data_IF_066198591839
#
_entry.id   IF_066198591839
#
_cell.length_a   1.000
_cell.length_b   1.000
_cell.length_c   1.000
_cell.angle_alpha   90.00
_cell.angle_beta   90.00
_cell.angle_gamma   90.00
#
_symmetry.space_group_name_H-M   'P 1'
#
loop_
_entity.id
_entity.type
_entity.pdbx_description
1 polymer ?
#
# COMPACT_ATOMS: atom_id res chain seq x y z
N UNK A 1 -14.67 -0.57 -3.10
CA UNK A 1 -14.03 -0.02 -4.36
C UNK A 1 -12.77 -1.10 -4.54
N UNK A 2 -12.31 -1.46 -5.84
CA UNK A 2 -10.92 -2.34 -5.67
C UNK A 2 -10.31 -0.91 -6.88
N UNK A 3 -9.23 -0.56 -6.71
CA UNK A 3 -8.07 -0.38 -7.67
C UNK A 3 -6.38 -0.50 -7.78
N UNK A 4 -6.39 -0.54 -8.80
CA UNK A 4 -4.62 -0.76 -8.92
C UNK A 4 -3.44 0.17 -9.82
N UNK A 5 -2.75 0.48 -8.91
CA UNK A 5 -1.59 1.86 -8.36
C UNK A 5 -0.12 0.96 -8.85
N UNK A 6 0.12 1.39 -10.02
CA UNK A 6 1.80 1.09 -10.55
C UNK A 6 2.66 2.18 -10.25
N UNK A 7 3.78 2.08 -9.10
CA UNK A 7 4.44 2.86 -9.11
C UNK A 7 5.77 2.09 -9.19
N UNK A 8 7.03 2.79 -9.05
CA UNK A 8 8.36 3.30 -9.21
C UNK A 8 8.57 3.04 -7.78
N UNK A 9 9.65 1.49 -6.87
CA UNK A 9 9.87 1.31 -6.10
C UNK A 9 10.72 2.52 -5.68
N UNK A 10 11.34 3.09 -4.87
CA UNK A 10 12.65 3.97 -4.29
C UNK A 10 13.57 3.14 -4.11
N UNK A 11 14.44 3.53 -3.91
CA UNK A 11 15.95 2.74 -3.84
C UNK A 11 15.67 2.48 -2.13
N UNK A 12 16.73 1.13 -1.74
CA UNK A 12 16.34 1.04 0.03
C UNK A 12 17.29 2.04 0.35
N UNK A 13 17.46 2.41 1.25
CA UNK A 13 18.49 3.45 2.25
C UNK A 13 18.57 3.03 3.76
N UNK A 14 17.51 1.99 3.98
CA UNK A 14 17.10 2.03 5.35
C UNK A 14 16.56 0.46 5.75
N UNK A 15 15.93 0.41 6.61
CA UNK A 15 15.56 -1.54 6.74
C UNK A 15 14.39 -1.41 5.97
N UNK A 16 14.66 -3.06 5.79
CA UNK A 16 13.61 -3.70 5.08
C UNK A 16 12.22 -3.35 5.80
N UNK A 17 11.90 -3.17 7.28
CA UNK A 17 10.46 -2.98 7.19
C UNK A 17 10.28 -1.29 7.06
N UNK A 18 11.10 -0.32 7.49
CA UNK A 18 11.44 1.23 7.36
C UNK A 18 10.63 1.84 5.72
N UNK A 19 11.51 0.15 4.79
CA UNK A 19 11.02 1.24 3.55
C UNK A 19 9.98 0.52 3.30
N UNK A 20 9.31 -0.58 3.81
CA UNK A 20 7.92 -1.40 3.04
C UNK A 20 6.94 -0.36 4.07
N UNK A 21 7.17 0.31 5.00
CA UNK A 21 6.38 1.19 5.68
C UNK A 21 6.19 2.43 5.07
N UNK A 22 7.56 3.20 4.62
CA UNK A 22 7.30 4.15 3.80
C UNK A 22 6.73 3.88 2.69
N UNK A 23 6.84 3.15 1.81
CA UNK A 23 5.80 2.98 0.73
C UNK A 23 3.79 2.18 0.61
N UNK A 24 4.10 1.74 1.81
CA UNK A 24 2.88 1.75 2.25
C UNK A 24 2.24 2.64 3.22
N UNK A 25 2.35 3.95 3.74
CA UNK A 25 1.87 5.31 3.99
C UNK A 25 1.52 5.86 3.03
N UNK A 26 2.81 5.89 1.98
CA UNK A 26 2.58 6.79 0.66
C UNK A 26 1.21 6.28 -0.18
N UNK A 27 1.05 4.82 0.21
CA UNK A 27 -0.25 4.63 -0.35
C UNK A 27 -1.62 5.06 0.20
N UNK A 28 -1.26 4.82 1.35
CA UNK A 28 -2.44 4.61 2.62
C UNK A 28 -2.82 6.45 2.38
N UNK A 29 -1.60 7.44 2.32
CA UNK A 29 -2.73 8.76 2.07
C UNK A 29 -2.88 9.49 0.65
N UNK A 30 -2.32 8.49 -0.41
CA UNK A 30 -2.83 9.05 -1.73
C UNK A 30 -4.25 8.25 -1.77
N UNK A 31 -4.78 6.95 -0.93
CA UNK A 31 -6.06 6.43 -0.94
C UNK A 31 -7.17 6.73 0.53
N UNK A 32 -6.64 7.44 1.15
CA UNK A 32 -7.15 7.73 2.13
C UNK A 32 -7.63 6.59 3.16
N UNK A 33 -6.28 5.47 3.36
CA UNK A 33 -6.53 4.41 3.63
C UNK A 33 -6.50 4.74 5.37
N UNK A 34 -6.28 5.47 5.99
CA UNK A 34 -5.54 6.26 7.47
C UNK A 34 -4.79 5.03 8.03
N UNK A 35 -4.87 4.65 9.85
CA UNK A 35 -4.16 4.21 10.36
C UNK A 35 -3.97 2.36 10.19
N UNK A 36 -2.84 2.18 9.82
CA UNK A 36 -2.18 0.90 9.25
C UNK A 36 -1.80 0.05 10.68
N UNK A 37 -3.17 -1.12 10.91
CA UNK A 37 -3.44 -1.98 11.71
C UNK A 37 -2.51 -3.82 12.02
N UNK A 38 -1.83 -3.71 10.35
CA UNK A 38 -1.74 -5.34 10.42
C UNK A 38 -0.95 -5.54 8.96
N UNK A 39 -0.20 -5.56 8.91
CA UNK A 39 1.24 -5.84 7.82
C UNK A 39 2.46 -7.41 7.66
N UNK A 40 2.58 -8.03 6.68
CA UNK A 40 2.84 -9.05 6.70
C UNK A 40 3.76 -9.00 5.14
N UNK A 41 4.39 -9.65 4.90
CA UNK A 41 5.60 -9.65 3.97
C UNK A 41 5.63 -11.01 3.90
N UNK A 42 6.47 -11.60 2.54
CA UNK A 42 7.10 -12.17 1.93
C UNK A 42 8.02 -11.88 0.89
N UNK A 43 8.86 -13.14 0.70
CA UNK A 43 9.50 -13.10 -1.21
C UNK A 43 9.74 -14.23 -1.35
N UNK A 44 9.82 -14.28 -3.26
CA UNK A 44 9.74 -15.16 -4.14
C UNK A 44 11.05 -14.81 -5.12
N UNK A 45 11.96 -15.47 -4.63
CA UNK A 45 13.51 -15.01 -5.11
C UNK A 45 13.98 -13.46 -4.75
N UNK A 46 14.03 -12.46 -6.00
CA UNK A 46 13.68 -11.14 -6.21
C UNK A 46 12.60 -10.34 -5.90
N UNK A 47 11.01 -11.03 -6.18
CA UNK A 47 9.95 -10.02 -5.64
C UNK A 47 9.53 -10.00 -4.22
N UNK A 48 9.16 -8.87 -3.87
CA UNK A 48 8.51 -9.04 -2.78
C UNK A 48 7.15 -8.68 -2.60
N UNK A 49 6.49 -9.02 -1.59
CA UNK A 49 5.48 -9.22 -1.43
C UNK A 49 4.66 -8.52 -0.21
N UNK A 50 4.03 -7.82 0.14
CA UNK A 50 3.32 -7.03 1.11
C UNK A 50 1.40 -7.18 1.09
N UNK A 51 0.76 -7.91 2.25
CA UNK A 51 -0.34 -7.29 2.41
C UNK A 51 -0.16 -6.39 3.73
N UNK A 52 -1.18 -5.63 3.68
CA UNK A 52 -1.85 -4.63 4.35
C UNK A 52 -2.93 -4.23 4.74
N UNK A 53 -3.35 -4.10 6.02
CA UNK A 53 -5.09 -3.95 6.62
C UNK A 53 -4.51 -2.58 7.45
N UNK A 54 -5.65 -1.53 6.66
CA UNK A 54 -5.92 -0.23 7.10
C UNK A 54 -7.21 -0.20 7.82
N UNK A 55 -7.48 0.31 8.80
CA UNK A 55 -8.71 1.41 9.20
C UNK A 55 -9.60 0.93 8.00
N UNK A 56 -9.51 2.32 6.63
CA UNK A 56 -10.04 2.52 5.66
C UNK A 56 -10.16 1.14 4.33
N UNK A 57 -9.19 0.32 4.82
CA UNK A 57 -9.23 -0.55 3.40
C UNK A 57 -7.98 -1.42 3.95
N UNK A 58 -7.70 -2.37 2.65
CA UNK A 58 -6.42 -3.11 2.71
C UNK A 58 -5.38 -3.10 1.32
N UNK A 59 -4.48 -3.10 1.21
CA UNK A 59 -3.64 -3.23 0.25
C UNK A 59 -2.82 -4.46 0.00
N UNK A 60 -2.41 -4.72 -0.96
CA UNK A 60 -1.64 -6.22 -1.46
C UNK A 60 -0.52 -5.35 -2.47
N UNK A 61 0.43 -5.76 -2.11
CA UNK A 61 1.75 -5.12 -2.71
C UNK A 61 2.68 -6.33 -3.37
N UNK A 62 3.22 -6.35 -4.90
CA UNK A 62 3.82 -6.83 -5.32
C UNK A 62 5.03 -5.96 -6.07
N UNK A 63 6.21 -6.41 -5.37
CA UNK A 63 7.07 -5.24 -6.12
C UNK A 63 9.03 -5.88 -6.21
N UNK A 64 9.58 -5.10 -7.19
CA UNK A 64 10.57 -5.42 -6.53
C UNK A 64 11.85 -3.91 -6.69
N UNK A 65 13.01 -4.50 -5.24
CA UNK A 65 13.29 -3.14 -5.23
C UNK A 65 14.15 -2.22 -5.93
N UNK A 66 14.14 -0.94 -6.05
CA UNK A 66 14.18 0.18 -6.74
C UNK A 66 13.61 -0.40 -8.56
N UNK A 67 13.12 -0.53 -8.43
CA UNK A 67 11.87 -1.13 -9.98
C UNK A 67 10.71 -0.77 -9.57
N UNK A 68 9.93 -1.67 -10.27
CA UNK A 68 8.66 -1.54 -10.47
C UNK A 68 7.59 -2.30 -9.08
N UNK A 69 6.64 -1.61 -8.92
CA UNK A 69 5.73 -1.53 -7.99
C UNK A 69 4.59 -2.04 -8.13
N UNK A 70 3.20 -2.76 -7.94
CA UNK A 70 1.96 -2.89 -8.12
C UNK A 70 1.15 -2.90 -6.85
N UNK A 71 0.22 -2.10 -6.82
CA UNK A 71 -0.85 -2.15 -5.64
C UNK A 71 -2.04 -2.27 -5.73
N UNK A 72 -2.62 -3.59 -5.08
CA UNK A 72 -4.00 -3.56 -5.24
C UNK A 72 -4.76 -3.60 -4.03
N UNK A 73 -5.52 -2.25 -4.43
CA UNK A 73 -6.18 -1.48 -2.96
C UNK A 73 -7.56 -1.76 -3.16
N UNK A 74 -8.06 -2.08 -2.08
CA UNK A 74 -9.44 -2.13 -1.48
C UNK A 74 -10.30 -1.12 -0.93
N UNK A 75 -10.76 -0.18 -0.63
CA UNK A 75 -11.73 0.78 -0.07
C UNK A 75 -12.48 -0.10 0.19
N UNK A 76 -13.04 0.10 1.60
CA UNK A 76 -14.00 -0.01 2.22
C UNK A 76 -15.12 0.97 2.03
N UNK A 77 -16.13 0.87 2.29
CA UNK A 77 -18.07 1.61 1.69
C UNK A 77 -17.92 2.61 2.31
N UNK A 78 -17.70 3.06 3.41
CA UNK A 78 -17.93 3.96 4.37
C UNK A 78 -17.08 5.13 4.52
N UNK A 79 -15.83 4.66 3.85
CA UNK A 79 -14.72 5.56 3.38
C UNK A 79 -14.78 5.98 2.15
N UNK A 80 -15.69 5.39 1.22
CA UNK A 80 -15.67 6.13 0.05
C UNK A 80 -16.87 6.84 -0.17
N UNK A 81 -18.17 7.46 0.95
CA UNK A 81 -18.78 8.36 1.04
C UNK A 81 -18.35 9.61 2.12
N UNK A 82 -17.15 9.59 2.75
CA UNK A 82 -16.63 10.88 3.09
C UNK A 82 -15.97 11.76 2.27
N UNK A 83 -15.10 11.28 1.09
CA UNK A 83 -15.65 11.92 -0.55
C UNK A 83 -16.11 12.55 -1.01
N UNK A 84 -17.31 12.44 -1.17
CA UNK A 84 -18.88 13.06 -1.64
C UNK A 84 -19.28 14.07 -0.52
N UNK A 85 -19.00 14.12 0.22
CA UNK A 85 -19.97 15.51 1.38
C UNK A 85 -18.65 16.60 1.42
N UNK A 86 -18.02 16.94 0.22
CA UNK A 86 -17.29 18.22 -0.20
C UNK A 86 -16.82 17.94 -1.32
N UNK A 87 -17.56 17.42 -2.57
CA UNK A 87 -17.71 17.74 -3.76
C UNK A 87 -19.47 17.94 -4.41
#
# INVERSE_FOLDING_TARGET
>A
MKKLFLFVTPKRHSSIEDYELDMLYKISDKFDLGDLTEYSRWSEGNVNFIYARFKGGSVKIRYIEGKEGIALIRIKKHYLNKNKDFS
#
